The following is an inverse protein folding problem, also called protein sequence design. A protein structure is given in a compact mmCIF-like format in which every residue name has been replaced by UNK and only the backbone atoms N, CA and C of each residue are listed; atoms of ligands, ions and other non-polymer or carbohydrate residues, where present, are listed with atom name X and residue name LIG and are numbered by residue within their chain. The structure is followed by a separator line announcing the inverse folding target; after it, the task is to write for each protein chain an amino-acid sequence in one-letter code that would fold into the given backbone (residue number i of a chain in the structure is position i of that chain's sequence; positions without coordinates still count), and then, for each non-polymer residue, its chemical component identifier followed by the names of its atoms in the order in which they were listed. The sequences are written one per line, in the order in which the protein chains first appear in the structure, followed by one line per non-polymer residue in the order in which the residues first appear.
data_IF_360380601488
#
_entry.id   IF_360380601488
#
_cell.length_a   1.000
_cell.length_b   1.000
_cell.length_c   1.000
_cell.angle_alpha   90.00
_cell.angle_beta   90.00
_cell.angle_gamma   90.00
#
_symmetry.space_group_name_H-M   'P 1'
#
loop_
_entity.id
_entity.type
_entity.pdbx_description
1 polymer ?
#
# COMPACT_ATOMS: atom_id res chain seq x y z
N UNK A 1 25.48 -6.47 6.15
CA UNK A 1 23.66 -6.08 5.76
C UNK A 1 23.75 -5.18 4.91
N UNK A 2 22.93 -5.91 3.36
CA UNK A 2 23.14 -5.32 2.55
C UNK A 2 21.50 -5.20 2.07
N UNK A 3 21.53 -3.81 2.06
CA UNK A 3 19.73 -3.01 1.88
C UNK A 3 19.80 -3.15 0.27
N UNK A 4 19.01 -3.47 -0.22
CA UNK A 4 18.35 -3.29 -1.75
C UNK A 4 16.89 -3.25 -1.94
N UNK A 5 16.19 -2.54 -3.11
CA UNK A 5 15.27 -2.43 -3.54
C UNK A 5 15.18 -3.14 -4.70
N UNK A 6 13.66 -4.03 -4.64
CA UNK A 6 13.46 -4.80 -5.87
C UNK A 6 12.30 -4.29 -6.56
N UNK A 7 11.83 -4.26 -7.43
CA UNK A 7 10.79 -3.98 -8.27
C UNK A 7 10.76 -4.36 -9.37
N UNK A 8 9.38 -5.40 -9.35
CA UNK A 8 8.48 -6.59 -10.15
C UNK A 8 7.49 -5.65 -10.76
N UNK A 9 7.73 -5.73 -12.34
CA UNK A 9 6.39 -4.98 -12.70
C UNK A 9 5.75 -6.13 -13.59
N UNK A 10 4.80 -5.83 -13.94
CA UNK A 10 3.39 -6.10 -14.29
C UNK A 10 2.79 -5.40 -15.40
N UNK A 11 1.55 -5.36 -16.12
CA UNK A 11 0.93 -5.07 -16.64
C UNK A 11 -0.16 -4.22 -15.83
N UNK A 12 0.30 -2.84 -15.90
CA UNK A 12 -0.25 -1.99 -14.81
C UNK A 12 -0.21 -2.05 -13.59
N UNK A 13 1.08 -2.61 -12.92
CA UNK A 13 1.04 -2.52 -11.47
C UNK A 13 2.72 -3.14 -11.12
N UNK A 14 3.41 -2.05 -10.36
CA UNK A 14 4.95 -2.20 -10.15
C UNK A 14 4.62 -2.67 -8.75
N UNK A 15 5.02 -4.00 -8.06
CA UNK A 15 5.55 -4.20 -6.75
C UNK A 15 6.84 -4.16 -6.27
N UNK A 16 6.83 -3.70 -4.98
CA UNK A 16 8.28 -2.95 -4.64
C UNK A 16 8.59 -3.30 -3.48
N UNK A 17 9.42 -3.95 -3.13
CA UNK A 17 10.41 -5.07 -1.91
C UNK A 17 11.44 -4.05 -1.73
N UNK A 18 11.94 -3.29 -0.40
CA UNK A 18 13.00 -3.56 0.75
C UNK A 18 13.69 -4.69 0.93
N UNK A 19 14.47 -4.93 0.40
CA UNK A 19 14.99 -6.39 1.12
C UNK A 19 16.31 -5.73 2.17
N UNK A 20 16.65 -6.50 3.55
CA UNK A 20 17.80 -6.02 4.29
C UNK A 20 18.32 -7.53 3.93
N UNK A 21 19.46 -8.29 3.48
CA UNK A 21 19.86 -9.80 3.02
C UNK A 21 18.66 -10.24 2.80
N UNK A 22 18.22 -11.49 3.19
CA UNK A 22 16.81 -12.04 2.73
C UNK A 22 15.70 -11.79 3.73
N UNK A 23 15.55 -10.49 4.32
CA UNK A 23 14.31 -10.24 5.24
C UNK A 23 13.94 -8.83 4.13
N UNK A 24 12.42 -9.32 3.76
CA UNK A 24 11.82 -8.61 3.82
C UNK A 24 11.11 -7.15 4.92
N UNK A 25 11.96 -6.16 4.41
CA UNK A 25 11.52 -5.37 5.44
C UNK A 25 10.77 -4.30 5.10
N UNK A 26 10.20 -3.91 3.63
CA UNK A 26 9.46 -3.00 3.49
C UNK A 26 8.73 -2.81 2.15
N UNK A 27 7.30 -3.40 1.42
CA UNK A 27 6.68 -3.50 0.76
C UNK A 27 5.74 -2.40 -0.09
N UNK A 28 5.69 -2.11 -0.88
CA UNK A 28 4.58 -0.85 -1.79
C UNK A 28 4.07 -1.86 -3.18
N UNK A 29 2.74 -1.64 -3.25
CA UNK A 29 2.06 -1.52 -4.44
C UNK A 29 2.26 0.05 -5.66
N UNK A 30 2.50 0.23 -6.19
CA UNK A 30 2.43 1.02 -7.40
C UNK A 30 1.31 0.72 -8.39
N UNK A 31 0.52 1.91 -8.42
CA UNK A 31 -0.69 1.29 -9.97
C UNK A 31 -0.55 2.84 -10.71
N UNK A 32 0.48 2.99 -12.04
CA UNK A 32 0.63 4.32 -12.67
C UNK A 32 -0.72 4.75 -13.28
N UNK A 33 -1.40 3.99 -13.90
CA UNK A 33 -2.78 4.62 -13.94
C UNK A 33 -3.82 4.62 -13.10
N UNK A 34 -3.64 4.39 -11.55
CA UNK A 34 -4.34 4.26 -10.82
C UNK A 34 -3.50 5.37 -9.37
N UNK A 35 -2.92 5.97 -9.20
CA UNK A 35 -2.04 6.63 -7.91
C UNK A 35 -2.99 6.85 -7.18
N UNK A 36 -2.51 7.04 -5.78
CA UNK A 36 -3.48 7.42 -4.84
C UNK A 36 -3.34 8.85 -4.56
N UNK A 37 -2.32 9.43 -5.15
CA UNK A 37 -2.22 11.09 -5.23
C UNK A 37 -1.39 11.39 -4.11
N UNK A 38 -0.80 11.22 -3.42
CA UNK A 38 0.03 11.72 -2.51
C UNK A 38 1.14 11.99 -2.69
N UNK A 39 1.34 13.54 -2.53
CA UNK A 39 2.50 14.50 -2.92
C UNK A 39 2.02 15.22 -4.29
N UNK A 40 1.16 14.71 -5.22
CA UNK A 40 0.42 15.77 -6.17
C UNK A 40 0.22 16.78 -6.02
N UNK A 41 0.93 18.12 -6.64
CA UNK A 41 0.02 19.04 -6.41
C UNK A 41 -0.67 19.53 -7.48
N UNK A 42 -1.47 20.40 -6.97
CA UNK A 42 -2.58 21.01 -7.41
C UNK A 42 -3.04 22.59 -7.81
N UNK A 43 -3.54 22.94 -8.61
CA UNK A 43 -4.44 24.22 -8.30
C UNK A 43 -5.81 23.77 -7.96
N UNK A 44 -6.15 23.95 -7.02
CA UNK A 44 -7.80 23.23 -6.30
C UNK A 44 -8.32 24.44 -6.13
N UNK A 45 -9.77 24.51 -6.57
CA UNK A 45 -10.89 25.51 -6.41
C UNK A 45 -11.74 25.42 -4.55
N UNK A 46 -11.36 26.43 -4.16
CA UNK A 46 -12.76 25.73 -2.85
C UNK A 46 -13.87 25.99 -2.93
N UNK A 47 -14.61 25.26 -3.22
CA UNK A 47 -16.03 24.81 -3.40
C UNK A 47 -17.11 25.01 -2.44
N UNK A 48 -16.97 24.60 -1.09
CA UNK A 48 -17.72 24.97 -0.03
C UNK A 48 -16.65 24.74 1.51
N UNK A 49 -17.07 25.90 2.29
CA UNK A 49 -16.67 26.06 3.74
C UNK A 49 -17.36 25.39 5.03
N UNK A 50 -16.98 24.77 5.47
CA UNK A 50 -17.58 23.53 6.60
C UNK A 50 -16.77 23.77 7.66
N UNK A 51 -17.84 25.16 8.65
CA UNK A 51 -17.00 25.19 9.64
C UNK A 51 -17.11 23.77 10.58
N UNK A 52 -17.96 23.42 10.57
CA UNK A 52 -18.49 22.22 11.74
C UNK A 52 -17.12 20.91 11.50
N UNK A 53 -16.53 21.17 10.25
CA UNK A 53 -15.14 20.24 10.31
C UNK A 53 -13.86 21.39 10.35
N UNK A 54 -13.87 22.57 11.25
CA UNK A 54 -12.58 23.37 10.85
C UNK A 54 -11.56 23.10 9.55
N UNK A 55 -12.54 23.31 7.81
CA UNK A 55 -12.07 23.16 6.93
C UNK A 55 -13.01 23.55 5.65
N UNK A 56 -12.40 23.15 4.44
CA UNK A 56 -12.95 23.35 3.17
C UNK A 56 -13.26 22.46 2.32
N UNK A 57 -13.99 22.26 1.85
CA UNK A 57 -13.28 21.35 0.32
C UNK A 57 -13.12 22.21 -1.16
N UNK A 58 -12.10 21.06 -1.49
CA UNK A 58 -11.40 21.59 -2.90
C UNK A 58 -11.71 21.05 -3.95
N UNK A 59 -12.64 21.47 -4.61
CA UNK A 59 -12.06 20.75 -6.20
C UNK A 59 -10.97 20.77 -6.67
N UNK A 60 -10.55 19.52 -7.15
CA UNK A 60 -9.20 19.03 -7.77
C UNK A 60 -9.93 18.65 -9.38
N UNK A 61 -8.68 18.41 -9.92
CA UNK A 61 -8.98 17.81 -11.17
C UNK A 61 -9.43 16.13 -11.12
N UNK A 62 -10.37 16.20 -11.36
CA UNK A 62 -11.52 14.59 -10.71
C UNK A 62 -11.85 14.31 -10.01
N UNK A 63 -11.57 14.89 -8.53
CA UNK A 63 -11.89 14.90 -7.20
C UNK A 63 -12.25 16.01 -6.52
N UNK A 64 -13.19 15.67 -5.54
CA UNK A 64 -12.85 16.70 -4.39
C UNK A 64 -12.21 16.73 -3.26
N UNK A 65 -10.49 17.23 -2.78
CA UNK A 65 -10.01 17.04 -1.61
C UNK A 65 -10.76 17.92 -0.12
N UNK A 66 -9.97 17.50 1.51
CA UNK A 66 -11.08 17.93 1.94
C UNK A 66 -9.06 18.95 2.78
N UNK A 67 -9.36 20.29 2.97
CA UNK A 67 -7.99 21.23 3.55
C UNK A 67 -8.60 21.80 4.93
N UNK A 68 -7.89 21.56 5.44
CA UNK A 68 -7.83 21.89 7.17
C UNK A 68 -7.76 23.42 7.35
N UNK A 69 -8.38 23.84 8.16
CA UNK A 69 -8.11 25.31 8.29
C UNK A 69 -6.80 25.44 9.27
N UNK A 70 -6.06 24.31 9.79
CA UNK A 70 -4.70 24.29 9.75
C UNK A 70 -3.41 24.11 9.23
N UNK A 71 -4.43 23.94 7.79
CA UNK A 71 -3.31 23.31 6.65
C UNK A 71 -4.00 24.85 5.49
N UNK A 72 -4.66 25.48 5.85
CA UNK A 72 -4.77 26.73 5.04
C UNK A 72 -6.09 26.96 4.23
N UNK A 73 -7.24 26.87 4.61
CA UNK A 73 -8.42 26.98 4.63
C UNK A 73 -8.69 28.01 5.67
N UNK A 74 -8.15 28.43 6.52
CA UNK A 74 -8.67 29.58 7.37
C UNK A 74 -8.57 30.85 6.60
N UNK A 75 -10.05 31.77 7.13
CA UNK A 75 -10.06 33.00 5.99
C UNK A 75 -10.55 32.61 4.28
N UNK A 76 -10.40 31.53 3.83
CA UNK A 76 -10.30 31.34 2.22
C UNK A 76 -11.90 31.09 1.97
N UNK A 77 -12.66 31.41 0.93
CA UNK A 77 -14.12 31.56 0.85
C UNK A 77 -13.72 30.66 -0.05
N UNK A 78 -15.41 30.33 -0.34
CA UNK A 78 -15.98 29.79 -1.78
C UNK A 78 -15.50 30.26 -2.94
N UNK A 79 -14.77 29.38 -3.79
CA UNK A 79 -14.51 30.37 -5.21
C UNK A 79 -12.93 30.43 -4.97
N UNK A 80 -12.54 30.86 -4.32
CA UNK A 80 -10.85 31.05 -3.71
C UNK A 80 -9.81 30.28 -4.83
N UNK A 81 -9.37 30.63 -5.67
CA UNK A 81 -8.36 29.48 -6.19
C UNK A 81 -6.61 29.99 -5.63
N UNK A 82 -6.41 28.62 -5.30
CA UNK A 82 -5.27 27.89 -4.50
C UNK A 82 -4.36 26.91 -4.74
N UNK A 83 -2.98 27.26 -4.22
CA UNK A 83 -1.96 25.71 -4.56
C UNK A 83 -2.59 24.90 -3.49
N UNK A 84 -2.81 23.51 -3.58
CA UNK A 84 -2.48 22.52 -2.91
C UNK A 84 -1.88 21.18 -2.82
N UNK A 85 -1.94 20.57 -2.35
CA UNK A 85 -1.02 19.28 -1.94
C UNK A 85 -1.04 18.21 -1.47
N UNK A 86 -1.59 16.46 -1.89
CA UNK A 86 -2.22 15.85 -0.97
C UNK A 86 -1.13 15.25 -0.22
N UNK A 87 -1.78 15.60 0.94
CA UNK A 87 -0.70 14.29 1.84
C UNK A 87 -1.13 13.68 2.69
N UNK A 88 -2.78 12.81 2.42
CA UNK A 88 -2.81 11.86 2.63
C UNK A 88 -4.41 11.34 1.29
N UNK A 89 -3.90 9.88 1.00
CA UNK A 89 -4.80 9.55 0.32
C UNK A 89 -6.78 9.34 0.64
N UNK A 90 -7.39 9.36 -0.18
CA UNK A 90 -8.61 8.98 -0.55
C UNK A 90 -8.65 7.90 0.39
N UNK A 91 -10.49 7.91 1.22
CA UNK A 91 -10.50 6.87 1.86
C UNK A 91 -12.06 6.55 1.94
N UNK A 92 -12.49 5.32 1.61
CA UNK A 92 -13.75 5.03 0.86
C UNK A 92 -14.30 6.49 0.63
N UNK A 93 -15.74 6.30 0.70
CA UNK A 93 -16.05 7.85 0.21
C UNK A 93 -15.87 9.22 0.73
N UNK A 94 -14.80 9.29 1.55
CA UNK A 94 -13.49 10.80 1.82
C UNK A 94 -12.83 11.16 0.92
N UNK A 95 -12.92 11.91 0.29
CA UNK A 95 -11.56 12.99 -0.67
C UNK A 95 -10.65 12.48 0.08
N UNK A 96 -8.95 13.08 -0.57
CA UNK A 96 -8.23 13.16 -0.15
C UNK A 96 -7.52 14.36 1.02
N UNK A 97 -6.92 14.41 1.68
CA UNK A 97 -6.65 15.08 2.72
C UNK A 97 -5.65 15.96 1.91
N UNK A 98 -5.65 17.44 2.63
CA UNK A 98 -4.74 18.31 1.76
C UNK A 98 -3.61 19.52 2.19
N UNK A 99 -3.00 19.94 1.81
CA UNK A 99 -2.18 21.23 2.56
C UNK A 99 -2.00 22.45 1.94
N UNK A 100 -2.09 23.46 1.78
CA UNK A 100 -1.71 24.60 0.98
C UNK A 100 -1.37 25.27 1.96
N UNK A 101 0.30 24.53 2.43
CA UNK A 101 1.44 25.16 3.22
C UNK A 101 2.70 24.68 1.91
N UNK A 102 2.44 24.91 0.91
CA UNK A 102 3.51 25.12 -0.18
C UNK A 102 5.20 25.75 -0.20
N UNK A 103 5.80 25.29 -0.52
CA UNK A 103 7.47 25.75 -0.49
C UNK A 103 6.96 27.13 -1.59
N UNK A 104 8.22 28.43 -1.72
CA UNK A 104 7.64 29.12 -3.19
C UNK A 104 8.08 28.58 -4.35
N UNK A 105 8.89 27.32 -4.33
CA UNK A 105 9.19 26.56 -6.19
C UNK A 105 7.16 26.18 -6.67
N UNK A 106 7.30 25.32 -5.49
CA UNK A 106 5.31 24.97 -5.69
C UNK A 106 4.60 25.97 -5.67
N UNK A 107 4.35 26.95 -5.08
CA UNK A 107 3.69 28.29 -5.33
C UNK A 107 3.84 29.17 -6.34
N UNK A 108 5.06 28.83 -6.78
CA UNK A 108 5.54 29.78 -8.21
C UNK A 108 4.90 28.63 -9.62
N UNK A 109 4.66 27.32 -9.36
CA UNK A 109 4.36 26.41 -10.34
C UNK A 109 2.44 26.47 -10.23
N UNK A 110 1.72 27.26 -9.37
CA UNK A 110 0.42 26.82 -9.93
C UNK A 110 -0.55 27.92 -10.71
N UNK A 111 0.35 29.06 -10.73
CA UNK A 111 -0.61 29.64 -11.95
C UNK A 111 -1.58 30.23 -11.73
N UNK A 112 -2.48 30.57 -12.97
CA UNK A 112 -3.62 30.85 -12.81
C UNK A 112 -4.70 29.97 -13.84
N UNK A 113 -5.71 29.58 -13.29
CA UNK A 113 -7.44 29.22 -14.34
C UNK A 113 -7.70 27.89 -13.34
N UNK A 114 -8.77 27.46 -13.84
CA UNK A 114 -9.70 26.10 -13.47
C UNK A 114 -8.23 25.44 -12.74
N UNK A 115 -9.13 24.34 -11.99
CA UNK A 115 -8.36 23.35 -11.49
C UNK A 115 -8.15 22.25 -12.10
N UNK A 116 -6.27 21.72 -11.67
CA UNK A 116 -5.60 21.27 -12.64
C UNK A 116 -4.65 20.22 -12.13
N UNK A 117 -4.26 19.35 -12.12
CA UNK A 117 -3.00 18.46 -11.14
C UNK A 117 -1.84 19.38 -12.68
N UNK A 118 -1.05 20.13 -11.33
CA UNK A 118 0.29 20.57 -12.02
C UNK A 118 1.45 19.97 -12.07
N UNK A 119 1.67 18.86 -10.89
CA UNK A 119 2.83 17.86 -10.94
C UNK A 119 2.21 16.69 -10.06
N UNK A 120 2.86 15.55 -10.13
CA UNK A 120 2.47 14.39 -9.86
C UNK A 120 3.52 14.57 -8.79
N UNK A 121 3.50 13.59 -7.37
CA UNK A 121 4.20 13.69 -6.53
C UNK A 121 5.23 12.19 -6.89
N UNK A 122 5.95 12.19 -6.00
CA UNK A 122 7.02 11.12 -6.29
C UNK A 122 6.58 9.41 -6.12
N UNK A 123 6.37 8.71 -7.32
CA UNK A 123 5.93 7.26 -7.00
C UNK A 123 6.43 6.44 -5.93
N UNK A 124 6.22 5.22 -5.27
CA UNK A 124 6.19 4.69 -4.25
C UNK A 124 7.65 4.22 -4.47
N UNK A 125 8.19 3.73 -5.54
CA UNK A 125 9.92 3.26 -6.09
C UNK A 125 10.83 4.79 -5.50
N UNK A 126 10.81 5.94 -6.00
CA UNK A 126 11.27 6.83 -5.83
C UNK A 126 11.20 7.33 -4.51
N UNK A 127 9.94 6.96 -3.55
CA UNK A 127 9.89 7.33 -2.47
C UNK A 127 11.04 6.49 -1.01
N UNK A 128 10.64 5.03 -1.52
CA UNK A 128 11.83 3.59 -0.92
C UNK A 128 12.98 4.35 -1.31
N UNK A 129 12.86 4.51 -2.44
CA UNK A 129 14.89 4.93 -2.72
C UNK A 129 15.29 6.40 -2.56
N UNK A 130 14.52 7.49 -1.96
CA UNK A 130 14.86 8.37 -1.27
C UNK A 130 14.98 7.85 0.34
N UNK A 131 14.37 7.00 0.67
CA UNK A 131 14.39 6.70 2.52
C UNK A 131 15.57 5.66 2.32
N UNK A 132 16.23 5.16 1.42
CA UNK A 132 17.28 4.54 1.21
C UNK A 132 18.38 4.86 0.36
N UNK A 133 19.02 6.15 0.26
CA UNK A 133 19.95 6.56 -0.56
C UNK A 133 21.07 5.95 -1.21
N UNK A 134 21.22 4.50 0.07
CA UNK A 134 22.63 3.82 -0.51
C UNK A 134 22.04 2.32 -1.75
N UNK A 135 20.82 2.31 -1.35
CA UNK A 135 20.57 0.90 -1.48
C UNK A 135 20.71 0.54 -3.47
N UNK A 136 21.07 -0.39 -3.78
CA UNK A 136 20.88 -0.47 -5.55
C UNK A 136 19.02 -0.86 -5.44
N UNK A 137 18.98 -0.20 -6.64
CA UNK A 137 17.23 -0.62 -7.29
C UNK A 137 17.26 -1.51 -8.57
N UNK A 138 17.31 -2.60 -8.16
CA UNK A 138 16.78 -3.84 -9.24
C UNK A 138 15.56 -3.60 -9.38
N UNK A 139 15.55 -4.13 -11.02
CA UNK A 139 14.58 -3.55 -11.99
C UNK A 139 14.28 -4.37 -13.25
N UNK A 140 12.78 -5.02 -13.59
CA UNK A 140 12.86 -5.83 -14.30
C UNK A 140 11.79 -5.21 -15.44
N UNK A 141 11.88 -3.96 -16.06
CA UNK A 141 11.19 -3.10 -17.18
C UNK A 141 11.96 -1.70 -17.44
N UNK A 142 12.41 -2.38 -18.78
CA UNK A 142 13.38 -1.69 -19.55
C UNK A 142 12.62 0.10 -20.02
N UNK A 143 11.44 -0.06 -19.31
CA UNK A 143 10.80 1.59 -19.97
C UNK A 143 10.38 2.27 -18.57
N UNK A 144 10.50 1.14 -17.47
CA UNK A 144 10.40 2.12 -16.35
C UNK A 144 11.88 2.90 -15.61
N UNK A 145 12.76 1.66 -16.49
CA UNK A 145 14.24 1.93 -16.42
C UNK A 145 14.47 3.31 -16.99
N UNK A 146 14.13 3.41 -17.82
CA UNK A 146 14.71 4.68 -18.92
C UNK A 146 14.19 6.03 -17.89
N UNK A 147 13.04 5.66 -17.90
CA UNK A 147 12.26 7.07 -17.30
C UNK A 147 12.76 7.44 -15.27
N UNK A 148 13.58 6.44 -14.63
CA UNK A 148 13.95 6.41 -13.65
C UNK A 148 15.56 6.42 -13.18
N UNK A 149 16.16 6.15 -14.19
CA UNK A 149 17.55 6.57 -14.65
C UNK A 149 18.34 8.24 -14.41
N UNK A 150 17.55 8.94 -14.81
CA UNK A 150 17.93 10.29 -14.83
C UNK A 150 18.04 10.84 -12.96
N UNK A 151 17.13 10.25 -12.08
CA UNK A 151 17.00 10.15 -10.93
C UNK A 151 18.18 9.08 -9.81
N UNK A 152 17.66 8.07 -10.57
CA UNK A 152 18.60 7.09 -9.75
C UNK A 152 19.81 7.04 -10.15
N UNK A 153 20.65 6.92 -11.22
CA UNK A 153 21.97 7.24 -11.91
C UNK A 153 22.30 5.18 -11.63
N UNK A 154 23.31 5.62 -11.64
CA UNK A 154 24.22 3.99 -11.32
C UNK A 154 23.56 3.13 -10.17
N UNK A 155 22.39 3.28 -8.98
CA UNK A 155 22.18 2.59 -8.40
C UNK A 155 21.12 1.90 -9.26
N UNK A 156 20.47 2.30 -10.49
CA UNK A 156 19.57 1.12 -11.15
C UNK A 156 20.32 0.22 -11.96
N UNK A 157 19.68 -0.50 -11.95
CA UNK A 157 20.26 -2.19 -12.57
C UNK A 157 18.84 -2.65 -13.19
N UNK A 158 19.06 -2.74 -14.38
CA UNK A 158 17.93 -3.59 -15.12
C UNK A 158 18.36 -5.59 -14.69
N UNK A 159 17.47 -5.94 -14.03
CA UNK A 159 17.61 -7.58 -14.37
C UNK A 159 16.73 -8.52 -15.32
N UNK A 160 16.63 -9.61 -15.22
CA UNK A 160 15.37 -10.53 -15.76
C UNK A 160 14.15 -10.49 -15.61
N UNK A 161 14.41 -10.61 -13.83
CA UNK A 161 13.44 -10.51 -13.15
C UNK A 161 13.51 -9.94 -11.92
N UNK A 162 12.90 -9.32 -10.82
CA UNK A 162 13.23 -8.99 -9.70
C UNK A 162 12.98 -9.50 -8.70
N UNK A 163 11.96 -10.39 -8.72
CA UNK A 163 11.43 -11.29 -8.32
C UNK A 163 11.88 -12.54 -8.45
N UNK A 164 12.29 -13.26 -7.22
CA UNK A 164 12.15 -14.78 -7.24
C UNK A 164 11.37 -15.58 -6.48
N UNK A 165 11.11 -16.94 -6.67
CA UNK A 165 9.71 -17.44 -6.50
C UNK A 165 9.44 -17.50 -5.03
N UNK A 166 10.60 -17.44 -4.22
CA UNK A 166 10.52 -17.12 -2.60
C UNK A 166 10.05 -16.35 -2.44
N UNK A 167 10.65 -14.94 -3.08
CA UNK A 167 9.74 -13.44 -2.24
C UNK A 167 8.48 -12.95 -3.25
N UNK A 168 7.88 -13.75 -4.16
CA UNK A 168 6.85 -13.67 -4.77
C UNK A 168 5.70 -14.49 -3.63
N UNK A 169 6.10 -15.88 -3.21
CA UNK A 169 5.35 -16.45 -2.31
C UNK A 169 5.30 -15.65 -1.57
N UNK A 170 6.00 -15.02 -0.70
CA UNK A 170 6.00 -14.04 0.57
C UNK A 170 5.35 -12.70 0.61
N UNK A 171 5.49 -12.21 -0.78
CA UNK A 171 4.76 -11.10 -0.98
C UNK A 171 3.24 -11.28 -0.71
N UNK A 172 2.52 -12.75 -1.77
CA UNK A 172 1.73 -13.07 -1.99
C UNK A 172 0.75 -13.39 -0.42
N UNK A 173 1.57 -14.17 0.21
CA UNK A 173 1.47 -14.68 1.99
C UNK A 173 0.88 -12.80 2.55
N UNK A 174 1.29 -12.23 2.05
CA UNK A 174 0.95 -10.61 2.99
C UNK A 174 -1.06 -10.47 2.62
N UNK A 175 -1.58 -11.33 1.52
CA UNK A 175 -2.59 -10.89 1.80
C UNK A 175 -3.65 -12.08 2.41
N UNK A 176 -2.44 -13.30 3.62
CA UNK A 176 -3.34 -14.01 4.17
C UNK A 176 -3.45 -13.43 5.66
N UNK A 177 -4.70 -13.13 6.33
CA UNK A 177 -5.04 -12.43 7.13
C UNK A 177 -4.22 -13.14 8.86
N UNK A 178 -3.42 -14.85 8.51
CA UNK A 178 -2.71 -15.56 9.31
C UNK A 178 -1.75 -15.25 8.97
N UNK A 179 -0.86 -15.33 9.80
CA UNK A 179 0.67 -15.41 9.52
C UNK A 179 1.63 -16.35 10.82
N UNK A 180 1.80 -17.71 9.92
CA UNK A 180 2.59 -18.28 11.36
C UNK A 180 3.99 -17.31 11.83
N UNK A 181 3.89 -18.22 13.11
CA UNK A 181 5.11 -17.74 13.97
C UNK A 181 5.74 -18.97 13.87
N UNK A 182 7.60 -18.21 14.21
CA UNK A 182 8.41 -19.00 15.27
C UNK A 182 7.67 -19.61 16.53
N UNK A 183 8.17 -21.43 17.02
CA UNK A 183 7.40 -21.87 17.72
C UNK A 183 5.75 -22.49 17.59
N UNK A 184 5.54 -22.07 16.74
CA UNK A 184 3.76 -22.70 16.26
C UNK A 184 3.24 -21.84 16.92
N UNK A 185 3.58 -20.15 17.34
CA UNK A 185 2.21 -19.14 17.42
C UNK A 185 1.75 -18.17 16.11
N UNK A 186 1.44 -17.76 16.05
CA UNK A 186 0.13 -17.06 14.88
C UNK A 186 -0.24 -15.93 15.43
N UNK A 187 -0.25 -15.02 14.24
CA UNK A 187 -1.02 -13.93 14.09
C UNK A 187 -2.21 -13.73 13.29
N UNK A 188 -3.31 -13.50 14.07
CA UNK A 188 -4.68 -13.24 12.92
C UNK A 188 -4.99 -11.90 12.89
N UNK A 189 -4.72 -11.18 11.58
CA UNK A 189 -4.51 -10.06 11.64
C UNK A 189 -6.37 -9.39 10.29
N UNK A 190 -7.10 -8.71 11.31
CA UNK A 190 -8.53 -8.37 10.76
C UNK A 190 -8.44 -7.29 10.88
N UNK A 191 -8.62 -6.11 8.88
CA UNK A 191 -9.03 -5.09 9.06
C UNK A 191 -10.16 -5.01 8.86
N UNK A 192 -10.84 -3.82 9.84
CA UNK A 192 -12.38 -3.22 9.26
C UNK A 192 -12.29 -1.70 9.39
N UNK A 193 -13.49 -1.25 9.17
CA UNK A 193 -13.70 0.41 8.45
C UNK A 193 -13.32 0.95 9.73
N UNK A 194 -13.29 0.58 10.79
CA UNK A 194 -12.96 1.28 12.12
C UNK A 194 -11.73 0.88 12.87
N UNK A 195 -11.43 -0.20 12.96
CA UNK A 195 -9.45 -0.33 13.50
C UNK A 195 -9.69 -2.14 12.77
N UNK A 196 -8.23 -2.09 12.94
CA UNK A 196 -7.89 -3.33 12.96
C UNK A 196 -7.19 -4.05 14.16
N UNK A 197 -7.63 -5.21 14.22
CA UNK A 197 -7.78 -6.13 15.29
C UNK A 197 -6.63 -7.47 15.29
N UNK A 198 -5.63 -7.24 15.73
CA UNK A 198 -4.48 -8.63 15.58
C UNK A 198 -4.78 -9.29 17.16
N UNK A 199 -5.06 -10.67 16.90
CA UNK A 199 -4.98 -11.58 17.72
C UNK A 199 -3.52 -12.33 17.71
N UNK A 200 -3.19 -12.45 19.02
CA UNK A 200 -1.75 -13.18 19.34
C UNK A 200 -2.16 -14.62 19.93
N UNK A 201 -1.88 -15.77 19.04
CA UNK A 201 -2.09 -17.18 19.57
C UNK A 201 -0.67 -17.85 19.76
N UNK A 202 -0.50 -18.22 20.80
CA UNK A 202 0.85 -18.69 21.56
C UNK A 202 0.79 -20.31 20.96
N UNK A 203 0.00 -20.14 19.71
CA UNK A 203 -0.04 -22.38 19.85
C UNK A 203 0.16 -23.42 20.71
N UNK A 204 -0.04 -24.78 21.13
CA UNK A 204 0.45 -25.29 21.93
C UNK A 204 1.45 -25.33 23.04
N UNK A 205 1.81 -24.52 23.48
CA UNK A 205 2.59 -24.82 24.66
C UNK A 205 2.49 -25.28 25.61
N UNK A 206 3.47 -26.29 26.03
CA UNK A 206 3.19 -27.49 26.69
C UNK A 206 4.05 -27.17 28.34
N UNK A 207 3.85 -25.80 28.65
CA UNK A 207 4.83 -25.78 29.94
C UNK A 207 3.97 -26.06 30.99
N UNK A 208 4.61 -26.31 32.15
CA UNK A 208 4.32 -26.90 33.48
C UNK A 208 3.90 -25.84 33.78
N UNK A 209 2.55 -25.53 35.05
CA UNK A 209 1.72 -24.69 35.68
C UNK A 209 2.87 -23.30 36.42
N UNK A 210 3.87 -23.74 36.93
CA UNK A 210 4.75 -22.55 37.42
C UNK A 210 4.94 -21.40 36.42
N UNK A 211 5.43 -22.35 35.21
CA UNK A 211 6.32 -21.39 34.22
C UNK A 211 5.91 -20.81 33.52
N UNK A 212 4.39 -21.13 33.37
CA UNK A 212 3.37 -20.68 32.14
C UNK A 212 3.69 -19.39 32.11
N UNK A 213 3.28 -18.44 33.40
CA UNK A 213 3.35 -16.75 32.77
C UNK A 213 4.94 -16.04 32.05
N UNK A 214 5.84 -17.14 32.82
CA UNK A 214 7.18 -16.21 32.09
C UNK A 214 7.45 -16.66 30.88
N UNK A 215 7.29 -18.06 30.44
CA UNK A 215 7.03 -18.87 28.84
C UNK A 215 6.47 -17.76 27.82
N UNK A 216 4.86 -17.55 28.29
CA UNK A 216 4.11 -16.88 27.48
C UNK A 216 4.92 -15.14 27.45
N UNK A 217 5.22 -14.51 28.58
CA UNK A 217 5.72 -13.52 28.08
C UNK A 217 7.18 -13.24 27.67
N UNK A 218 7.69 -13.80 27.60
CA UNK A 218 9.34 -14.47 26.96
C UNK A 218 8.36 -14.67 25.08
N UNK A 219 7.33 -15.52 25.06
CA UNK A 219 6.82 -16.04 23.64
C UNK A 219 6.98 -14.65 23.13
N UNK A 220 5.55 -13.69 24.07
CA UNK A 220 4.79 -12.39 23.51
C UNK A 220 5.95 -11.18 23.07
N UNK A 221 6.64 -10.95 24.18
CA UNK A 221 8.29 -10.07 23.95
C UNK A 221 9.09 -10.31 22.57
N UNK A 222 9.51 -12.10 22.11
CA UNK A 222 9.91 -12.26 21.20
C UNK A 222 9.39 -12.32 20.09
N UNK A 223 7.83 -12.09 19.64
CA UNK A 223 7.30 -11.79 18.61
C UNK A 223 7.24 -10.51 18.32
N UNK A 224 7.29 -9.18 19.38
CA UNK A 224 6.71 -8.24 19.00
C UNK A 224 7.73 -7.58 18.08
N UNK A 225 8.82 -7.68 16.89
CA UNK A 225 9.87 -7.64 16.01
C UNK A 225 8.58 -7.68 14.75
N UNK A 226 8.66 -8.73 14.83
CA UNK A 226 7.35 -9.45 13.62
C UNK A 226 5.98 -8.86 13.46
N UNK A 227 5.73 -8.56 14.63
CA UNK A 227 3.95 -7.98 14.74
C UNK A 227 4.45 -6.48 14.41
N UNK A 228 5.63 -5.93 14.32
CA UNK A 228 5.48 -4.48 14.09
C UNK A 228 6.20 -4.24 12.23
N UNK A 229 6.80 -5.81 12.21
CA UNK A 229 7.07 -5.83 10.71
C UNK A 229 5.82 -6.26 9.85
N UNK A 230 4.83 -6.67 10.39
CA UNK A 230 3.54 -7.10 9.69
C UNK A 230 2.68 -5.77 9.85
N UNK A 231 2.91 -4.96 10.67
CA UNK A 231 1.89 -3.67 10.84
C UNK A 231 2.46 -2.49 9.33
N UNK A 232 4.13 -2.60 9.42
CA UNK A 232 4.41 -1.81 8.19
C UNK A 232 4.42 -2.32 6.99
N UNK A 233 4.69 -4.05 6.55
CA UNK A 233 4.96 -4.64 5.16
C UNK A 233 3.25 -4.52 5.16
N UNK A 234 2.55 -4.64 5.91
CA UNK A 234 0.54 -4.65 5.49
C UNK A 234 0.04 -2.96 5.45
N UNK A 235 1.24 -2.06 5.57
CA UNK A 235 0.74 -0.95 5.94
C UNK A 235 -0.87 -0.83 6.81
N UNK A 236 -0.56 -1.27 7.93
CA UNK A 236 -1.43 -1.26 8.82
C UNK A 236 -2.08 0.54 9.26
N UNK A 237 -2.89 1.27 9.38
CA UNK A 237 -3.05 2.62 9.76
C UNK A 237 -4.27 2.55 10.20
N UNK A 238 -4.06 3.83 11.01
CA UNK A 238 -5.45 4.05 11.81
C UNK A 238 -5.25 3.51 13.11
N UNK A 239 -6.19 2.90 13.87
CA UNK A 239 -6.44 2.43 15.52
C UNK A 239 -6.01 1.16 15.23
N UNK A 240 -4.94 0.45 16.04
CA UNK A 240 -4.76 -0.57 15.94
C UNK A 240 -4.83 -1.30 16.79
N UNK A 241 -5.23 -2.35 17.71
CA UNK A 241 -5.37 -3.21 18.43
C UNK A 241 -4.95 -4.65 18.58
N UNK A 242 -3.86 -5.11 19.42
CA UNK A 242 -3.44 -5.88 19.62
C UNK A 242 -4.00 -6.49 20.95
N UNK A 243 -4.18 -8.12 21.17
CA UNK A 243 -4.73 -9.10 21.95
C UNK A 243 -3.71 -9.74 22.25
N UNK A 244 -2.45 -10.07 23.20
CA UNK A 244 -1.34 -10.65 23.65
C UNK A 244 -2.07 -11.62 24.33
N UNK A 245 -1.41 -13.28 23.64
CA UNK A 245 -1.30 -14.67 24.17
C UNK A 245 -1.62 -14.23 25.87
N UNK A 246 -2.35 -15.25 26.87
CA UNK A 246 -2.18 -15.71 27.74
C UNK A 246 -1.98 -14.83 28.89
N UNK A 247 -1.69 -13.60 28.70
CA UNK A 247 -1.23 -13.05 29.58
C UNK A 247 -2.01 -12.13 30.57
N UNK A 248 -2.23 -12.09 31.74
CA UNK A 248 -2.85 -11.17 32.46
C UNK A 248 -2.29 -9.40 32.44
N UNK A 249 -3.53 -9.38 32.61
CA UNK A 249 -3.67 -7.47 32.19
C UNK A 249 -1.98 -6.32 32.35
N UNK A 250 -1.68 -6.15 33.88
CA UNK A 250 -0.55 -6.01 34.07
C UNK A 250 0.97 -6.48 33.83
N UNK A 251 0.78 -7.56 33.21
CA UNK A 251 2.34 -8.45 32.29
C UNK A 251 2.23 -7.94 30.76
N UNK A 252 0.85 -8.19 30.55
CA UNK A 252 0.48 -6.97 29.27
C UNK A 252 1.29 -5.63 29.32
N UNK A 253 0.47 -4.67 30.13
CA UNK A 253 1.47 -3.66 29.88
C UNK A 253 3.09 -3.41 30.02
N UNK A 254 3.70 -4.36 30.97
CA UNK A 254 5.03 -4.88 30.97
C UNK A 254 5.63 -5.03 29.94
N UNK A 255 4.73 -4.88 28.62
CA UNK A 255 5.58 -4.87 27.07
C UNK A 255 5.71 -3.64 26.34
N UNK A 256 5.32 -2.27 27.51
CA UNK A 256 5.14 -1.19 26.14
C UNK A 256 6.13 -0.84 26.35
N UNK A 257 7.38 -0.62 27.30
CA UNK A 257 8.44 -0.32 26.38
C UNK A 257 9.05 -1.18 25.44
N UNK A 258 9.11 -2.65 25.13
CA UNK A 258 9.66 -3.45 24.19
C UNK A 258 8.71 -3.45 22.80
N UNK A 259 7.24 -3.09 23.00
CA UNK A 259 6.72 -2.82 21.99
C UNK A 259 6.85 -1.53 21.20
N UNK A 260 7.19 -0.58 21.95
CA UNK A 260 7.34 0.97 21.37
C UNK A 260 8.81 0.86 20.91
N UNK A 261 9.75 0.12 21.13
CA UNK A 261 10.60 0.21 20.62
C UNK A 261 11.08 -0.72 18.94
N UNK A 262 10.01 -1.76 19.12
CA UNK A 262 10.14 -2.41 18.24
C UNK A 262 9.36 -1.63 16.89
N UNK A 263 8.02 -1.04 17.05
CA UNK A 263 7.73 0.22 16.41
C UNK A 263 8.40 1.55 15.68
N UNK A 264 9.65 1.80 16.54
CA UNK A 264 10.58 3.03 16.26
C UNK A 264 11.11 2.93 14.87
N UNK A 265 11.45 1.55 14.37
CA UNK A 265 11.73 1.33 12.96
C UNK A 265 10.61 2.02 11.39
N UNK A 266 9.65 2.33 12.50
CA UNK A 266 9.04 2.77 11.36
C UNK A 266 8.90 3.67 10.97
N UNK A 267 9.04 4.28 9.47
CA UNK A 267 9.00 5.90 8.64
C UNK A 267 7.72 6.58 9.09
N UNK A 268 6.63 5.85 9.53
CA UNK A 268 5.57 6.60 9.75
C UNK A 268 5.33 6.71 11.26
N UNK A 269 6.10 6.51 12.04
CA UNK A 269 6.25 6.24 13.52
C UNK A 269 4.91 5.91 14.29
N UNK A 270 4.62 5.09 14.20
CA UNK A 270 3.75 4.45 15.12
C UNK A 270 3.31 4.69 16.70
N UNK A 271 2.14 5.00 17.39
CA UNK A 271 2.91 5.51 18.68
C UNK A 271 1.90 3.98 19.87
N UNK A 272 2.55 3.53 20.74
CA UNK A 272 1.90 2.90 21.54
C UNK A 272 1.13 3.93 22.66
N UNK A 273 -0.46 4.08 22.29
CA UNK A 273 -1.20 4.86 23.25
C UNK A 273 -1.14 4.32 24.96
N UNK A 274 -1.19 2.85 24.94
CA UNK A 274 -1.16 2.49 26.44
C UNK A 274 -2.16 0.70 26.10
N UNK A 275 -2.74 0.74 26.98
CA UNK A 275 -3.23 -0.42 26.94
C UNK A 275 -5.21 -0.76 27.76
N UNK A 276 -5.94 -0.83 27.16
CA UNK A 276 -7.30 -0.77 27.32
C UNK A 276 -7.44 -1.09 28.69
N UNK A 277 -8.73 -1.72 29.31
CA UNK A 277 -9.03 -2.20 30.54
C UNK A 277 -8.93 -3.75 30.29
N UNK A 278 -9.19 -3.95 29.59
CA UNK A 278 -9.30 -5.48 29.07
C UNK A 278 -7.74 -6.04 28.62
N UNK A 279 -6.93 -4.95 28.61
CA UNK A 279 -5.04 -5.39 28.32
C UNK A 279 -4.97 -5.30 26.35
N UNK A 280 -5.66 -4.88 25.70
CA UNK A 280 -5.28 -4.54 24.34
C UNK A 280 -4.64 -3.75 24.30
N UNK A 281 -3.31 -3.82 23.31
CA UNK A 281 -2.35 -2.76 23.23
C UNK A 281 -3.01 -1.96 22.25
N UNK A 282 -3.02 -0.60 22.16
CA UNK A 282 -3.85 0.59 21.31
C UNK A 282 -2.81 1.28 20.87
N UNK A 283 -2.60 1.03 19.57
CA UNK A 283 -1.47 1.66 18.62
C UNK A 283 -2.02 2.61 17.94
N UNK A 284 -1.81 3.66 17.34
CA UNK A 284 -2.37 4.49 16.47
C UNK A 284 -0.90 4.54 15.31
N UNK A 285 -1.07 4.27 14.02
CA UNK A 285 -0.54 4.54 13.01
C UNK A 285 -0.60 5.55 12.10
N UNK A 286 -0.17 6.36 11.65
CA UNK A 286 -0.26 7.32 10.31
C UNK A 286 -1.26 7.14 9.41
N UNK A 287 -2.53 6.96 8.66
CA UNK A 287 -2.96 6.78 7.24
C UNK A 287 -2.55 7.80 6.51
N UNK A 288 -1.50 7.40 5.63
CA UNK A 288 -1.29 8.53 4.16
C UNK A 288 -1.01 7.23 2.75
N UNK A 289 -1.24 6.67 2.97
CA UNK A 289 -1.37 6.06 1.88
C UNK A 289 -2.47 4.52 1.95
N UNK A 290 -3.09 4.13 1.25
CA UNK A 290 -3.98 3.06 1.16
C UNK A 290 -3.27 1.62 2.13
N UNK A 291 -4.34 1.00 2.85
CA UNK A 291 -3.63 0.03 3.60
C UNK A 291 -3.28 -1.07 2.35
N UNK A 292 -2.71 -2.34 2.55
CA UNK A 292 -2.43 -3.21 1.59
C UNK A 292 -3.72 -4.03 1.00
N UNK A 293 -4.33 -4.59 1.90
CA UNK A 293 -5.71 -5.50 2.06
C UNK A 293 -6.29 -4.46 1.03
N UNK A 294 -6.47 -3.24 1.28
CA UNK A 294 -7.17 -2.85 0.12
C UNK A 294 -6.94 -2.46 -1.16
N UNK A 295 -5.75 -2.57 -1.57
CA UNK A 295 -5.05 -2.89 -2.71
C UNK A 295 -5.08 -3.79 -3.03
N UNK A 296 -5.32 -5.10 -2.49
CA UNK A 296 -5.26 -6.52 -3.23
C UNK A 296 -6.83 -6.97 -3.23
N UNK A 297 -7.95 -6.26 -2.93
CA UNK A 297 -9.44 -6.92 -3.08
C UNK A 297 -10.47 -6.09 -4.09
N UNK A 298 -11.09 -6.74 -4.69
CA UNK A 298 -11.79 -6.03 -5.46
C UNK A 298 -11.45 -6.35 -6.80
N UNK A 299 -12.62 -5.81 -7.56
CA UNK A 299 -12.51 -6.68 -9.31
C UNK A 299 -11.48 -5.92 -9.57
N UNK A 300 -10.70 -4.66 -9.81
CA UNK A 300 -9.21 -4.06 -10.21
C UNK A 300 -8.31 -4.81 -9.86
N UNK A 301 -8.26 -4.88 -8.16
CA UNK A 301 -7.15 -5.93 -7.97
C UNK A 301 -6.91 -7.65 -9.23
N UNK A 302 -8.21 -7.91 -8.71
CA UNK A 302 -8.56 -9.36 -9.49
C UNK A 302 -8.15 -8.88 -11.12
N UNK A 303 -8.49 -8.20 -11.82
CA UNK A 303 -8.35 -7.69 -13.34
C UNK A 303 -6.73 -7.94 -13.16
N UNK A 304 -5.71 -6.86 -12.35
CA UNK A 304 -4.25 -6.81 -12.63
C UNK A 304 -3.51 -7.96 -12.46
N UNK A 305 -4.21 -9.08 -11.48
CA UNK A 305 -3.60 -10.52 -11.20
C UNK A 305 -3.89 -11.15 -12.43
N UNK A 306 -4.99 -10.93 -13.44
CA UNK A 306 -4.89 -11.82 -14.68
C UNK A 306 -4.59 -11.30 -15.80
N UNK A 307 -4.08 -10.11 -15.41
CA UNK A 307 -3.11 -9.24 -16.77
C UNK A 307 -1.95 -9.82 -16.16
N UNK A 308 -1.19 -9.78 -15.42
CA UNK A 308 -0.10 -9.97 -14.64
C UNK A 308 0.59 -12.00 -14.90
N UNK A 309 -0.86 -12.68 -14.72
CA UNK A 309 -1.22 -13.92 -15.52
C UNK A 309 -1.03 -13.96 -16.86
N UNK A 310 -1.57 -13.22 -17.35
CA UNK A 310 -1.55 -13.39 -19.47
C UNK A 310 -0.06 -12.83 -19.64
N UNK A 311 0.21 -11.71 -18.71
CA UNK A 311 1.86 -11.74 -19.23
C UNK A 311 2.98 -12.60 -18.92
N UNK A 312 3.04 -13.61 -17.78
CA UNK A 312 3.68 -14.71 -17.59
C UNK A 312 3.17 -15.70 -18.76
N UNK A 313 2.00 -16.03 -19.54
CA UNK A 313 1.43 -17.01 -20.00
C UNK A 313 2.24 -17.03 -21.13
N UNK A 314 2.27 -15.19 -21.83
CA UNK A 314 2.63 -14.96 -23.26
C UNK A 314 3.81 -15.54 -23.09
N UNK A 315 4.67 -15.08 -22.05
CA UNK A 315 6.28 -14.74 -22.08
C UNK A 315 6.66 -16.17 -22.16
N UNK A 316 6.21 -17.17 -21.79
CA UNK A 316 6.22 -18.86 -21.90
C UNK A 316 5.99 -19.56 -23.21
N UNK A 317 4.79 -18.53 -23.44
CA UNK A 317 4.28 -18.85 -25.23
C UNK A 317 3.79 -17.59 -25.64
N UNK A 318 4.87 -16.78 -26.36
CA UNK A 318 3.96 -15.83 -27.39
C UNK A 318 3.27 -16.08 -28.11
N UNK A 319 3.38 -16.91 -29.10
CA UNK A 319 2.83 -17.28 -30.02
C UNK A 319 0.91 -17.37 -29.55
N UNK A 320 0.82 -17.60 -28.57
CA UNK A 320 -0.78 -18.07 -27.87
C UNK A 320 -1.12 -16.43 -27.97
N UNK A 321 -2.30 -16.60 -28.65
CA UNK A 321 -3.89 -15.65 -28.07
C UNK A 321 -4.47 -15.74 -26.83
N UNK A 322 -4.59 -14.46 -26.39
CA UNK A 322 -5.50 -15.32 -25.14
C UNK A 322 -6.66 -14.31 -25.10
N UNK A 323 -7.62 -14.48 -24.47
CA UNK A 323 -8.68 -14.01 -24.24
C UNK A 323 -8.90 -13.82 -22.43
N UNK A 324 -9.44 -12.78 -21.98
CA UNK A 324 -9.47 -12.49 -20.47
C UNK A 324 -11.55 -12.92 -20.36
N UNK A 325 -11.71 -14.02 -19.75
CA UNK A 325 -12.91 -14.00 -19.89
C UNK A 325 -13.69 -14.13 -18.01
N UNK A 326 -14.27 -13.18 -17.75
CA UNK A 326 -14.07 -12.70 -16.34
C UNK A 326 -15.33 -11.93 -15.86
N UNK A 327 -16.03 -12.00 -14.65
CA UNK A 327 -17.10 -10.99 -14.12
C UNK A 327 -17.25 -10.07 -14.61
N UNK A 328 -17.97 -9.20 -14.95
CA UNK A 328 -18.71 -8.02 -15.87
C UNK A 328 -18.09 -6.92 -14.98
N UNK A 329 -17.95 -6.57 -13.24
CA UNK A 329 -17.40 -5.67 -12.37
C UNK A 329 -15.90 -5.65 -12.90
N UNK A 330 -15.18 -7.31 -13.45
CA UNK A 330 -13.85 -7.07 -13.61
C UNK A 330 -13.32 -6.38 -14.76
N UNK A 331 -13.86 -6.67 -15.66
CA UNK A 331 -14.10 -5.68 -17.44
C UNK A 331 -14.52 -4.55 -17.22
N UNK A 332 -15.14 -3.91 -16.31
CA UNK A 332 -15.78 -2.80 -16.10
C UNK A 332 -14.48 -1.92 -15.19
N UNK A 333 -13.91 -2.58 -14.54
CA UNK A 333 -12.94 -2.04 -13.29
C UNK A 333 -11.22 -2.09 -14.65
N UNK A 334 -11.44 -2.57 -15.34
CA UNK A 334 -9.91 -2.98 -16.47
C UNK A 334 -10.40 -1.80 -17.30
N UNK A 335 -11.56 -1.57 -18.17
CA UNK A 335 -11.31 -0.57 -18.86
C UNK A 335 -11.17 1.16 -18.72
N UNK A 336 -11.08 1.58 -17.34
CA UNK A 336 -10.59 2.88 -17.50
C UNK A 336 -8.91 2.75 -16.93
N UNK A 337 -8.41 1.95 -17.10
CA UNK A 337 -7.00 1.70 -16.81
C UNK A 337 -6.29 0.94 -18.35
N UNK A 338 -6.32 2.16 -19.21
CA UNK A 338 -5.53 1.84 -20.40
C UNK A 338 -4.14 1.71 -19.90
N UNK A 339 -3.49 2.14 -19.19
CA UNK A 339 -1.82 2.34 -18.42
C UNK A 339 -1.57 0.89 -18.38
N UNK A 340 -3.08 -0.12 -18.04
CA UNK A 340 -2.67 -1.82 -17.50
C UNK A 340 -2.86 -2.56 -18.77
N UNK A 341 -4.04 -1.81 -20.08
CA UNK A 341 -3.87 -2.72 -20.96
C UNK A 341 -3.08 -2.60 -22.15
N UNK A 342 -2.55 -1.03 -22.15
CA UNK A 342 -1.43 -0.75 -23.33
C UNK A 342 -0.34 -1.65 -23.00
N UNK A 343 0.18 -1.65 -21.76
CA UNK A 343 1.16 -2.13 -21.15
C UNK A 343 1.31 -3.62 -21.26
N UNK A 344 0.10 -4.70 -21.07
CA UNK A 344 0.34 -6.13 -21.86
C UNK A 344 -0.13 -6.09 -23.45
N UNK A 345 -0.68 -4.86 -23.74
CA UNK A 345 -0.38 -5.03 -25.41
C UNK A 345 0.79 -4.69 -26.08
N UNK A 346 1.55 -3.97 -25.41
CA UNK A 346 3.43 -3.62 -25.56
C UNK A 346 3.89 -5.36 -25.29
N UNK A 347 3.90 -5.63 -24.50
CA UNK A 347 4.42 -7.21 -23.87
C UNK A 347 4.09 -8.14 -24.99
N UNK A 348 2.82 -8.52 -25.52
CA UNK A 348 2.18 -9.19 -26.08
C UNK A 348 2.46 -9.13 -27.32
N UNK A 349 2.47 -7.88 -27.92
CA UNK A 349 2.50 -7.51 -29.66
C UNK A 349 1.05 -7.45 -29.96
N UNK A 350 0.15 -7.76 -29.24
CA UNK A 350 -1.42 -7.55 -29.63
C UNK A 350 -1.91 -7.39 -27.98
N UNK A 351 -2.96 -7.04 -28.74
CA UNK A 351 -4.33 -6.28 -27.62
C UNK A 351 -4.98 -7.89 -26.36
N UNK A 352 -5.25 -7.99 -25.54
CA UNK A 352 -6.07 -8.70 -24.91
C UNK A 352 -7.12 -8.83 -25.15
N UNK A 353 -7.81 -9.90 -25.70
CA UNK A 353 -9.19 -9.65 -26.03
C UNK A 353 -10.21 -10.11 -24.40
N UNK A 354 -11.37 -9.49 -24.15
CA UNK A 354 -11.98 -9.23 -22.80
C UNK A 354 -13.61 -9.65 -23.21
N UNK A 355 -13.76 -10.76 -22.52
CA UNK A 355 -14.98 -11.35 -22.58
C UNK A 355 -15.60 -10.61 -21.25
N UNK A 356 -17.15 -9.93 -21.13
CA UNK A 356 -18.06 -10.13 -19.72
C UNK A 356 -18.40 -11.51 -19.46
N UNK A 357 -18.25 -12.23 -18.48
CA UNK A 357 -19.40 -12.79 -18.30
C UNK A 357 -20.29 -12.97 -16.87
N UNK A 358 -21.28 -12.96 -17.43
CA UNK A 358 -21.94 -12.85 -15.77
C UNK A 358 -22.39 -14.06 -15.20
N UNK A 359 -22.17 -15.10 -15.66
CA UNK A 359 -22.08 -16.16 -14.53
C UNK A 359 -20.91 -16.16 -13.71
N UNK A 360 -20.18 -15.72 -14.34
CA UNK A 360 -18.91 -15.85 -12.81
C UNK A 360 -19.25 -14.81 -11.52
N UNK A 361 -18.71 -14.98 -10.31
CA UNK A 361 -18.49 -14.71 -9.33
C UNK A 361 -17.56 -13.34 -9.32
N UNK A 362 -17.88 -12.37 -8.64
CA UNK A 362 -17.55 -10.93 -8.84
C UNK A 362 -16.45 -10.84 -9.22
N UNK A 363 -15.25 -11.41 -8.61
CA UNK A 363 -13.52 -11.44 -8.74
C UNK A 363 -13.09 -12.59 -9.34
N UNK A 364 -14.12 -13.59 -9.83
CA UNK A 364 -13.63 -14.65 -10.26
C UNK A 364 -13.26 -14.27 -12.26
N UNK A 365 -12.13 -15.10 -12.69
CA UNK A 365 -11.50 -14.86 -13.88
C UNK A 365 -10.98 -15.81 -14.74
N UNK A 366 -11.03 -16.43 -15.71
CA UNK A 366 -10.17 -17.80 -16.28
C UNK A 366 -9.31 -16.93 -17.89
N UNK A 367 -8.18 -17.39 -18.01
CA UNK A 367 -7.54 -16.60 -18.97
C UNK A 367 -7.77 -18.04 -20.31
N UNK A 368 -8.19 -18.04 -21.81
CA UNK A 368 -8.52 -18.89 -21.99
C UNK A 368 -7.98 -18.55 -23.85
N UNK A 369 -7.88 -19.59 -24.69
CA UNK A 369 -7.38 -18.83 -25.62
C UNK A 369 -8.59 -17.96 -26.89
N UNK A 370 -7.52 -17.40 -27.65
CA UNK A 370 -8.81 -16.34 -28.08
C UNK A 370 -9.04 -17.03 -29.38
N UNK A 371 -10.33 -17.53 -29.51
CA UNK A 371 -10.38 -18.10 -30.94
C UNK A 371 -10.68 -16.99 -31.56
N UNK A 372 -10.47 -17.08 -32.99
CA UNK A 372 -10.64 -16.77 -34.21
C UNK A 372 -11.85 -16.06 -34.19
#
# INVERSE_FOLDING_TARGET
MTLEIRAACSPGEVRIAVMNDDTLVDFAIWRPGRTDGVGDLHRGRITARVPAMAGAFVALDGADGFLPDTEGAAGATAGTILGVQITRAAQGNKGPRLTAKLDAHEQAMIGSGPPVLVRRGPGPLSRLAALHPEAPVLLDDPGLAATLRPTLGARLTLVRAAFDAELSARIDALADPIVDLPGGASLSIHPTPALTAIDVDAGATTATRGVKGAVQFALNRGILPMLAAEIRLRNLSGAILVDFAGLAARRREALGPALTDALANDPLRPRLLGFTRLGLAEIVRPRIHPPLHELLVGPHAAGLAALRQAASDIAVNPGRALALRAAPSIIAALQPDPVALDDLARRAGRSLVLRADPSLHATAWVLEPAIA
#
